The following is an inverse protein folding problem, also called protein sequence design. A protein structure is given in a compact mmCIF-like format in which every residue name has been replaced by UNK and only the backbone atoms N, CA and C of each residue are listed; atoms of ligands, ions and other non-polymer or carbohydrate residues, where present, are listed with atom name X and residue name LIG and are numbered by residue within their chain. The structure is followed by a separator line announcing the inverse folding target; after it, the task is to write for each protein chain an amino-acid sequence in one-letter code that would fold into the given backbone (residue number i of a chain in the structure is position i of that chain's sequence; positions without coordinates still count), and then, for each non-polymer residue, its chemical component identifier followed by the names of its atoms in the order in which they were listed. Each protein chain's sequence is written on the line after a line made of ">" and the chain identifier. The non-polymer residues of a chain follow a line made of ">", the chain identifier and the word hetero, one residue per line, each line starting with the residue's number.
data_IF_634488613177
#
_entry.id   IF_634488613177
#
_cell.length_a   1.000
_cell.length_b   1.000
_cell.length_c   1.000
_cell.angle_alpha   90.00
_cell.angle_beta   90.00
_cell.angle_gamma   90.00
#
_symmetry.space_group_name_H-M   'P 1'
#
loop_
_entity.id
_entity.type
_entity.pdbx_description
1 polymer ?
2 polymer ?
3 non-polymer ?
4 water ?
#
loop_
_entity_poly.entity_id
_entity_poly.type
_entity_poly.pdbx_seq_one_letter_code
_entity_poly.pdbx_strand_id
2 'polydeoxyribonucleotide' '(DT)(DC)(DA)(DA)(DA)(DA)(DC)(DG)(DT)(DC)(DT)(DG)(DC)(DA)(DG)(DA)(DC)(DG)(DT)(DT)(DT)(DT)(DG)(DA)' ?
#
# COMPACT_ATOMS: atom_id res chain seq x y z
N UNK A 1 7.41 1.44 -27.46
CA UNK A 1 6.99 1.86 -26.13
C UNK A 1 5.51 1.63 -25.87
N UNK A 2 5.20 0.69 -24.98
CA UNK A 2 3.83 0.35 -24.63
C UNK A 2 3.14 1.45 -23.85
N UNK A 3 1.89 1.72 -24.18
CA UNK A 3 1.16 2.79 -23.50
C UNK A 3 0.08 2.23 -22.59
N UNK A 4 -0.03 2.81 -21.40
CA UNK A 4 -0.89 2.24 -20.36
C UNK A 4 -2.25 2.94 -20.25
N UNK A 5 -3.29 2.12 -20.18
CA UNK A 5 -4.66 2.59 -19.93
C UNK A 5 -4.74 3.43 -18.65
N UNK A 6 -5.31 4.63 -18.74
CA UNK A 6 -5.31 5.60 -17.65
C UNK A 6 -6.03 5.17 -16.35
N UNK A 7 -7.00 4.27 -16.46
CA UNK A 7 -7.59 3.67 -15.28
C UNK A 7 -6.53 2.83 -14.53
N UNK A 8 -5.80 2.01 -15.29
CA UNK A 8 -4.77 1.14 -14.72
C UNK A 8 -3.77 1.97 -13.95
N UNK A 9 -3.38 3.12 -14.51
CA UNK A 9 -2.38 3.98 -13.90
C UNK A 9 -2.88 4.66 -12.63
N UNK A 10 -4.16 4.97 -12.59
CA UNK A 10 -4.73 5.59 -11.40
C UNK A 10 -4.73 4.61 -10.23
N UNK A 11 -5.24 3.40 -10.48
CA UNK A 11 -5.17 2.32 -9.50
C UNK A 11 -3.71 2.07 -9.09
N UNK A 12 -2.82 2.04 -10.08
CA UNK A 12 -1.44 1.65 -9.84
C UNK A 12 -0.72 2.69 -9.02
N UNK A 13 -0.97 3.96 -9.31
CA UNK A 13 -0.34 5.01 -8.54
C UNK A 13 -0.75 4.88 -7.08
N UNK A 14 -2.04 4.62 -6.84
CA UNK A 14 -2.54 4.49 -5.48
C UNK A 14 -1.80 3.37 -4.75
N UNK A 15 -1.72 2.22 -5.41
CA UNK A 15 -1.04 1.08 -4.83
C UNK A 15 0.41 1.43 -4.52
N UNK A 16 1.12 1.95 -5.52
CA UNK A 16 2.53 2.31 -5.37
C UNK A 16 2.72 3.33 -4.24
N UNK A 17 1.83 4.32 -4.19
CA UNK A 17 1.92 5.33 -3.17
C UNK A 17 1.86 4.74 -1.76
N UNK A 18 1.23 3.57 -1.62
CA UNK A 18 1.00 3.03 -0.30
C UNK A 18 1.89 1.86 0.07
N UNK A 19 2.31 1.09 -0.93
CA UNK A 19 3.01 -0.17 -0.70
C UNK A 19 3.98 -0.48 -1.83
N UNK A 20 4.63 0.55 -2.36
CA UNK A 20 5.60 0.38 -3.42
C UNK A 20 6.88 1.13 -3.07
N UNK A 21 8.02 0.65 -3.55
CA UNK A 21 9.27 1.34 -3.30
C UNK A 21 9.96 1.69 -4.61
N UNK A 22 10.60 2.84 -4.64
CA UNK A 22 11.38 3.30 -5.77
C UNK A 22 12.79 3.53 -5.25
N UNK A 23 13.73 2.72 -5.73
CA UNK A 23 15.05 2.59 -5.11
C UNK A 23 16.17 3.02 -6.06
N UNK A 24 17.12 3.79 -5.54
CA UNK A 24 18.32 4.13 -6.30
C UNK A 24 19.57 3.74 -5.51
N UNK A 25 20.52 3.07 -6.15
CA UNK A 25 21.70 2.62 -5.43
C UNK A 25 22.99 2.86 -6.20
N UNK A 26 24.06 3.03 -5.43
CA UNK A 26 25.42 3.08 -5.96
C UNK A 26 26.10 1.81 -5.49
N UNK A 27 26.38 0.90 -6.41
CA UNK A 27 26.89 -0.42 -6.05
C UNK A 27 28.41 -0.54 -6.30
N UNK A 28 29.21 -0.70 -5.24
CA UNK A 28 30.67 -0.85 -5.37
C UNK A 28 31.01 -2.04 -6.25
N UNK A 29 31.66 -1.78 -7.38
CA UNK A 29 31.97 -2.83 -8.34
C UNK A 29 33.19 -2.42 -9.15
N UNK A 30 34.30 -3.12 -8.94
CA UNK A 30 35.59 -2.71 -9.52
C UNK A 30 35.63 -2.77 -11.07
N UNK A 31 34.71 -3.53 -11.67
CA UNK A 31 34.71 -3.68 -13.13
C UNK A 31 34.02 -2.50 -13.84
N UNK A 32 33.84 -1.39 -13.15
CA UNK A 32 33.29 -0.19 -13.76
C UNK A 32 34.38 0.89 -13.75
N UNK A 33 34.39 1.75 -14.76
CA UNK A 33 35.39 2.82 -14.85
C UNK A 33 35.53 3.56 -13.53
N UNK A 34 34.43 4.12 -13.05
CA UNK A 34 34.43 4.89 -11.82
C UNK A 34 34.22 3.99 -10.59
N UNK A 35 34.31 2.68 -10.81
CA UNK A 35 34.33 1.69 -9.75
C UNK A 35 32.99 1.39 -9.07
N UNK A 36 31.92 2.06 -9.51
CA UNK A 36 30.60 1.77 -9.00
C UNK A 36 29.59 1.64 -10.14
N UNK A 37 28.53 0.86 -9.90
CA UNK A 37 27.43 0.78 -10.85
C UNK A 37 26.24 1.57 -10.32
N UNK A 38 25.64 2.39 -11.18
CA UNK A 38 24.36 3.01 -10.89
C UNK A 38 23.24 2.02 -11.19
N UNK A 39 22.34 1.86 -10.22
CA UNK A 39 21.31 0.83 -10.26
C UNK A 39 19.97 1.41 -9.80
N UNK A 40 18.90 1.05 -10.51
CA UNK A 40 17.57 1.60 -10.24
C UNK A 40 16.52 0.47 -10.14
N UNK A 41 15.59 0.59 -9.21
CA UNK A 41 14.69 -0.52 -9.01
C UNK A 41 13.30 -0.06 -8.66
N UNK A 42 12.31 -0.65 -9.32
CA UNK A 42 10.93 -0.51 -8.86
C UNK A 42 10.46 -1.84 -8.32
N UNK A 43 9.81 -1.80 -7.17
CA UNK A 43 9.62 -2.99 -6.35
C UNK A 43 8.32 -2.97 -5.57
N UNK A 44 7.59 -4.09 -5.62
CA UNK A 44 6.35 -4.30 -4.88
C UNK A 44 6.43 -5.60 -4.08
N UNK A 45 5.97 -5.60 -2.84
CA UNK A 45 6.06 -6.83 -2.04
C UNK A 45 4.70 -7.39 -1.61
N UNK A 46 4.55 -8.70 -1.80
CA UNK A 46 3.32 -9.42 -1.46
C UNK A 46 3.72 -10.71 -0.70
N UNK A 47 2.92 -11.15 0.27
CA UNK A 47 3.16 -12.45 0.90
C UNK A 47 3.07 -13.52 -0.16
N UNK A 48 3.84 -14.60 0.00
CA UNK A 48 4.04 -15.53 -1.11
C UNK A 48 2.74 -16.22 -1.55
N UNK A 49 1.77 -16.32 -0.65
CA UNK A 49 0.47 -16.91 -0.97
C UNK A 49 -0.30 -16.05 -1.96
N UNK A 50 0.01 -14.76 -1.99
CA UNK A 50 -0.70 -13.82 -2.83
C UNK A 50 0.05 -13.49 -4.13
N UNK A 51 1.04 -14.30 -4.50
CA UNK A 51 1.85 -13.90 -5.65
C UNK A 51 1.15 -13.99 -7.01
N UNK A 52 -0.04 -14.59 -7.03
CA UNK A 52 -0.88 -14.54 -8.22
C UNK A 52 -1.06 -13.08 -8.64
N UNK A 53 -1.07 -12.19 -7.65
CA UNK A 53 -1.25 -10.76 -7.91
C UNK A 53 0.01 -10.11 -8.50
N UNK A 54 1.19 -10.57 -8.05
CA UNK A 54 2.46 -10.11 -8.59
C UNK A 54 2.66 -10.62 -10.01
N UNK A 55 2.15 -11.81 -10.30
CA UNK A 55 2.21 -12.35 -11.66
C UNK A 55 1.31 -11.56 -12.62
N UNK A 56 0.18 -11.05 -12.13
CA UNK A 56 -0.69 -10.26 -12.99
C UNK A 56 -0.02 -8.95 -13.38
N UNK A 57 0.83 -8.43 -12.50
CA UNK A 57 1.56 -7.19 -12.76
C UNK A 57 2.52 -7.37 -13.93
N UNK A 58 3.23 -8.49 -13.91
CA UNK A 58 4.12 -8.86 -14.98
C UNK A 58 3.39 -8.86 -16.33
N UNK A 59 2.16 -9.37 -16.34
CA UNK A 59 1.34 -9.40 -17.55
C UNK A 59 0.93 -7.99 -17.90
N UNK A 60 0.35 -7.30 -16.92
CA UNK A 60 -0.30 -6.03 -17.15
C UNK A 60 0.69 -4.92 -17.47
N UNK A 61 1.80 -4.91 -16.76
CA UNK A 61 2.86 -3.97 -17.06
C UNK A 61 3.62 -4.42 -18.30
N UNK A 62 3.70 -5.74 -18.49
CA UNK A 62 4.30 -6.31 -19.69
C UNK A 62 5.79 -6.54 -19.60
N UNK A 63 6.37 -6.12 -18.48
CA UNK A 63 7.82 -6.24 -18.28
C UNK A 63 8.17 -6.44 -16.80
N UNK A 64 9.40 -6.90 -16.53
CA UNK A 64 9.80 -7.14 -15.17
C UNK A 64 9.52 -8.59 -14.79
N UNK A 65 9.63 -8.90 -13.51
CA UNK A 65 9.51 -10.29 -13.10
C UNK A 65 9.32 -10.45 -11.59
N UNK A 66 9.09 -11.69 -11.16
CA UNK A 66 8.79 -11.95 -9.76
C UNK A 66 9.90 -12.75 -9.08
N UNK A 67 10.20 -12.36 -7.84
CA UNK A 67 11.25 -12.98 -7.04
C UNK A 67 10.67 -13.54 -5.74
N UNK A 68 10.99 -14.80 -5.44
CA UNK A 68 10.59 -15.47 -4.20
C UNK A 68 11.69 -15.40 -3.16
N UNK A 69 11.44 -14.72 -2.05
CA UNK A 69 12.42 -14.76 -0.96
C UNK A 69 11.85 -15.31 0.35
N UNK A 70 11.25 -16.49 0.26
CA UNK A 70 10.75 -17.21 1.43
C UNK A 70 9.33 -16.89 1.84
N UNK A 71 9.18 -16.22 2.97
CA UNK A 71 7.86 -15.90 3.50
C UNK A 71 7.17 -14.81 2.67
N UNK A 72 7.95 -14.12 1.84
CA UNK A 72 7.45 -13.00 1.04
C UNK A 72 8.03 -13.04 -0.38
N UNK A 73 7.39 -12.33 -1.31
CA UNK A 73 7.84 -12.29 -2.71
C UNK A 73 7.85 -10.87 -3.29
N UNK A 74 8.62 -10.64 -4.34
CA UNK A 74 8.72 -9.32 -4.96
C UNK A 74 8.40 -9.29 -6.45
N UNK A 75 7.76 -8.20 -6.87
CA UNK A 75 7.76 -7.84 -8.28
C UNK A 75 8.90 -6.86 -8.49
N UNK A 76 9.66 -7.07 -9.55
CA UNK A 76 10.89 -6.32 -9.76
C UNK A 76 10.96 -5.78 -11.18
N UNK A 77 11.23 -4.48 -11.30
CA UNK A 77 11.47 -3.87 -12.60
C UNK A 77 12.72 -3.01 -12.51
N UNK A 78 13.72 -3.35 -13.33
CA UNK A 78 15.03 -2.70 -13.28
C UNK A 78 15.50 -2.25 -14.65
N UNK A 79 15.04 -2.93 -15.70
CA UNK A 79 15.45 -2.55 -17.04
C UNK A 79 15.20 -1.06 -17.19
N UNK A 80 16.22 -0.33 -17.63
CA UNK A 80 16.20 1.13 -17.66
C UNK A 80 15.24 1.78 -18.69
N UNK A 81 15.08 1.21 -19.89
CA UNK A 81 14.15 1.81 -20.85
C UNK A 81 12.68 1.66 -20.40
N UNK A 82 12.22 0.42 -20.16
CA UNK A 82 10.88 0.19 -19.62
C UNK A 82 10.57 0.98 -18.35
N UNK A 83 11.54 1.08 -17.45
CA UNK A 83 11.31 1.80 -16.19
C UNK A 83 11.01 3.26 -16.46
N UNK A 84 11.73 3.84 -17.42
CA UNK A 84 11.58 5.24 -17.78
C UNK A 84 10.19 5.46 -18.36
N UNK A 85 9.84 4.63 -19.33
CA UNK A 85 8.54 4.69 -19.97
C UNK A 85 7.41 4.53 -18.97
N UNK A 86 7.64 3.66 -17.99
CA UNK A 86 6.63 3.33 -17.00
C UNK A 86 6.44 4.42 -15.96
N UNK A 87 7.54 4.93 -15.41
CA UNK A 87 7.46 6.02 -14.45
C UNK A 87 7.01 7.33 -15.11
N UNK A 88 7.41 7.54 -16.36
CA UNK A 88 7.00 8.73 -17.06
C UNK A 88 5.47 8.81 -17.07
N UNK A 89 4.82 7.68 -17.29
CA UNK A 89 3.36 7.67 -17.39
C UNK A 89 2.69 7.63 -16.04
N UNK A 90 3.34 6.99 -15.07
CA UNK A 90 2.74 6.83 -13.76
C UNK A 90 2.93 8.07 -12.90
N UNK A 91 3.95 8.86 -13.25
CA UNK A 91 4.36 9.97 -12.42
C UNK A 91 3.27 11.00 -12.10
N UNK A 92 2.50 11.45 -13.12
CA UNK A 92 1.54 12.52 -12.85
C UNK A 92 0.50 12.19 -11.77
N UNK A 93 0.17 10.91 -11.63
CA UNK A 93 -0.82 10.46 -10.64
C UNK A 93 -0.26 10.16 -9.24
N UNK A 94 1.04 10.24 -9.06
CA UNK A 94 1.65 9.94 -7.76
C UNK A 94 1.51 11.09 -6.78
N UNK A 95 1.22 10.76 -5.52
CA UNK A 95 1.03 11.76 -4.48
C UNK A 95 2.10 11.70 -3.38
N UNK A 96 2.65 10.51 -3.14
CA UNK A 96 3.63 10.34 -2.08
C UNK A 96 5.01 10.01 -2.63
N UNK A 97 5.05 9.44 -3.81
CA UNK A 97 6.30 8.97 -4.37
C UNK A 97 6.67 9.67 -5.68
N UNK A 98 6.21 10.90 -5.86
CA UNK A 98 6.45 11.61 -7.12
C UNK A 98 7.91 12.06 -7.24
N UNK A 99 8.41 12.68 -6.19
CA UNK A 99 9.79 13.15 -6.16
C UNK A 99 10.80 12.06 -6.49
N UNK A 100 10.71 10.91 -5.81
CA UNK A 100 11.59 9.81 -6.16
C UNK A 100 11.42 9.48 -7.64
N UNK A 101 10.17 9.33 -8.06
CA UNK A 101 9.88 9.06 -9.45
C UNK A 101 10.56 10.04 -10.41
N UNK A 102 10.53 11.34 -10.10
CA UNK A 102 11.17 12.34 -10.97
C UNK A 102 12.69 12.29 -10.88
N UNK A 103 13.23 12.15 -9.68
CA UNK A 103 14.69 11.98 -9.51
C UNK A 103 15.21 10.77 -10.26
N UNK A 104 14.43 9.68 -10.30
CA UNK A 104 14.79 8.54 -11.12
C UNK A 104 14.86 8.89 -12.62
N UNK A 105 13.80 9.49 -13.14
CA UNK A 105 13.79 9.90 -14.55
C UNK A 105 14.98 10.78 -14.93
N UNK A 106 15.28 11.77 -14.10
CA UNK A 106 16.35 12.71 -14.40
C UNK A 106 17.72 11.99 -14.40
N UNK A 107 17.87 11.02 -13.51
CA UNK A 107 19.08 10.20 -13.44
C UNK A 107 19.24 9.37 -14.71
N UNK A 108 18.18 8.67 -15.10
CA UNK A 108 18.20 7.86 -16.32
C UNK A 108 18.62 8.68 -17.55
N UNK A 109 18.06 9.88 -17.67
CA UNK A 109 18.33 10.73 -18.83
C UNK A 109 19.80 11.20 -18.85
N UNK A 110 20.45 11.23 -17.70
CA UNK A 110 21.82 11.72 -17.61
C UNK A 110 22.84 10.60 -17.56
N UNK A 111 22.39 9.36 -17.75
CA UNK A 111 23.28 8.22 -17.61
C UNK A 111 24.43 8.23 -18.62
N UNK A 112 24.13 8.50 -19.91
CA UNK A 112 25.22 8.66 -20.88
C UNK A 112 26.23 9.74 -20.49
N UNK A 113 25.77 10.84 -19.89
CA UNK A 113 26.68 11.92 -19.49
C UNK A 113 27.51 11.55 -18.28
N UNK A 114 26.94 10.76 -17.38
CA UNK A 114 27.66 10.40 -16.16
C UNK A 114 28.83 9.47 -16.47
N UNK A 115 28.80 8.85 -17.64
CA UNK A 115 29.86 7.92 -18.02
C UNK A 115 31.06 8.65 -18.62
N UNK A 116 31.15 9.96 -18.37
CA UNK A 116 32.17 10.77 -19.00
C UNK A 116 32.95 11.55 -17.98
N UNK A 117 32.42 12.69 -17.55
CA UNK A 117 33.10 13.47 -16.52
C UNK A 117 32.95 12.75 -15.19
N UNK A 118 34.05 12.65 -14.43
CA UNK A 118 33.95 12.15 -13.06
C UNK A 118 33.17 13.14 -12.19
N UNK A 119 32.95 14.33 -12.71
CA UNK A 119 32.18 15.34 -11.99
C UNK A 119 30.70 15.21 -12.29
N UNK A 120 30.38 14.81 -13.51
CA UNK A 120 28.98 14.56 -13.87
C UNK A 120 28.43 13.32 -13.14
N UNK A 121 29.23 12.26 -13.12
CA UNK A 121 28.88 11.05 -12.40
C UNK A 121 28.69 11.37 -10.93
N UNK A 122 29.72 11.91 -10.28
CA UNK A 122 29.62 12.34 -8.90
C UNK A 122 28.34 13.17 -8.63
N UNK A 123 27.98 14.06 -9.55
CA UNK A 123 26.78 14.86 -9.37
C UNK A 123 25.50 14.02 -9.49
N UNK A 124 25.51 13.04 -10.38
CA UNK A 124 24.38 12.12 -10.48
C UNK A 124 24.23 11.34 -9.17
N UNK A 125 25.35 11.01 -8.53
CA UNK A 125 25.32 10.27 -7.29
C UNK A 125 24.73 11.08 -6.16
N UNK A 126 24.57 12.39 -6.34
CA UNK A 126 23.94 13.19 -5.30
C UNK A 126 22.44 13.14 -5.45
N UNK A 127 21.97 12.91 -6.66
CA UNK A 127 20.55 12.69 -6.88
C UNK A 127 20.15 11.37 -6.21
N UNK A 128 20.94 10.32 -6.44
CA UNK A 128 20.74 9.06 -5.73
C UNK A 128 20.64 9.32 -4.24
N UNK A 129 21.49 10.19 -3.70
CA UNK A 129 21.39 10.57 -2.29
C UNK A 129 19.99 11.11 -1.96
N UNK A 130 19.41 11.90 -2.85
CA UNK A 130 18.14 12.56 -2.54
C UNK A 130 16.99 11.58 -2.47
N UNK A 131 17.04 10.58 -3.35
CA UNK A 131 16.02 9.54 -3.39
C UNK A 131 15.96 8.75 -2.09
N UNK A 132 17.12 8.41 -1.54
CA UNK A 132 17.17 7.60 -0.34
C UNK A 132 16.78 8.41 0.88
N UNK A 133 17.12 9.70 0.89
CA UNK A 133 16.65 10.59 1.93
C UNK A 133 15.11 10.63 1.99
N UNK A 134 14.47 10.66 0.82
CA UNK A 134 13.01 10.72 0.71
C UNK A 134 12.36 9.43 1.21
N UNK A 135 13.02 8.31 0.92
CA UNK A 135 12.59 7.01 1.42
C UNK A 135 12.88 6.94 2.89
N UNK A 136 12.50 5.82 3.50
CA UNK A 136 12.83 5.58 4.89
C UNK A 136 14.06 4.66 4.94
N UNK A 137 15.22 5.21 4.61
CA UNK A 137 16.47 4.44 4.50
C UNK A 137 17.05 4.09 5.86
N UNK A 138 17.43 2.83 6.04
CA UNK A 138 17.96 2.36 7.33
C UNK A 138 19.39 1.80 7.25
N UNK A 139 19.67 0.98 6.23
CA UNK A 139 20.91 0.20 6.19
C UNK A 139 21.87 0.56 5.06
N UNK A 140 22.02 1.87 4.82
CA UNK A 140 22.67 2.37 3.59
C UNK A 140 24.15 2.67 3.77
N UNK A 141 24.99 2.17 2.88
CA UNK A 141 26.45 2.36 2.99
C UNK A 141 27.06 3.28 1.93
N UNK A 142 26.90 2.91 0.66
CA UNK A 142 27.60 3.59 -0.42
C UNK A 142 26.86 4.85 -0.87
N UNK A 143 27.44 6.01 -0.56
CA UNK A 143 26.85 7.31 -0.91
C UNK A 143 27.73 8.05 -1.89
N UNK A 144 27.43 9.32 -2.13
CA UNK A 144 28.25 10.12 -3.05
C UNK A 144 29.64 10.47 -2.50
N UNK A 145 29.73 10.75 -1.19
CA UNK A 145 31.03 10.96 -0.55
C UNK A 145 31.89 9.72 -0.67
N UNK A 146 31.29 8.57 -0.38
CA UNK A 146 31.96 7.29 -0.55
C UNK A 146 32.59 7.24 -1.93
N UNK A 147 31.90 7.83 -2.89
CA UNK A 147 32.38 7.92 -4.27
C UNK A 147 33.42 9.04 -4.44
N UNK A 148 33.10 10.23 -3.94
CA UNK A 148 34.00 11.38 -4.05
C UNK A 148 35.34 11.07 -3.41
N UNK A 149 35.34 10.13 -2.48
CA UNK A 149 36.55 9.77 -1.76
C UNK A 149 37.23 8.62 -2.46
N UNK A 150 37.08 8.56 -3.77
CA UNK A 150 37.68 7.52 -4.57
C UNK A 150 38.32 8.16 -5.80
N UNK A 151 37.60 9.13 -6.36
CA UNK A 151 38.02 9.82 -7.58
C UNK A 151 39.15 10.85 -7.35
N UNK B 1 -24.63 11.56 2.57
CA UNK B 1 -24.25 10.34 1.85
C UNK B 1 -23.49 10.67 0.58
N UNK B 2 -22.30 11.23 0.74
CA UNK B 2 -21.52 11.77 -0.38
C UNK B 2 -21.16 10.76 -1.48
N UNK B 3 -21.04 11.25 -2.70
CA UNK B 3 -20.73 10.43 -3.86
C UNK B 3 -19.35 10.81 -4.43
N UNK B 4 -18.49 9.82 -4.71
CA UNK B 4 -17.09 10.06 -5.07
C UNK B 4 -16.78 9.90 -6.57
N UNK B 5 -15.80 10.66 -7.07
CA UNK B 5 -15.34 10.56 -8.47
C UNK B 5 -14.84 9.18 -8.79
N UNK B 6 -14.92 8.79 -10.06
CA UNK B 6 -14.30 7.55 -10.49
C UNK B 6 -12.78 7.66 -10.49
N UNK B 7 -12.24 8.89 -10.52
CA UNK B 7 -10.77 9.01 -10.47
C UNK B 7 -10.25 8.85 -9.04
N UNK B 8 -11.00 9.40 -8.09
CA UNK B 8 -10.68 9.24 -6.69
C UNK B 8 -10.74 7.78 -6.24
N UNK B 9 -11.85 7.11 -6.55
CA UNK B 9 -12.10 5.71 -6.15
C UNK B 9 -11.07 4.71 -6.71
N UNK B 10 -10.68 4.90 -7.97
CA UNK B 10 -9.68 4.05 -8.61
C UNK B 10 -8.33 4.16 -7.89
N UNK B 11 -7.85 5.39 -7.70
CA UNK B 11 -6.65 5.66 -6.95
C UNK B 11 -6.78 5.09 -5.54
N UNK B 12 -7.85 5.46 -4.85
CA UNK B 12 -8.06 5.03 -3.48
C UNK B 12 -8.11 3.51 -3.40
N UNK B 13 -8.76 2.86 -4.37
CA UNK B 13 -8.82 1.40 -4.37
C UNK B 13 -7.42 0.78 -4.45
N UNK B 14 -6.54 1.38 -5.24
CA UNK B 14 -5.17 0.89 -5.33
C UNK B 14 -4.47 1.05 -4.00
N UNK B 15 -4.58 2.24 -3.40
CA UNK B 15 -3.98 2.50 -2.11
C UNK B 15 -4.45 1.51 -1.03
N UNK B 16 -5.77 1.37 -0.88
CA UNK B 16 -6.34 0.44 0.09
C UNK B 16 -5.87 -1.01 -0.16
N UNK B 17 -5.89 -1.44 -1.42
CA UNK B 17 -5.43 -2.78 -1.76
C UNK B 17 -4.00 -3.01 -1.26
N UNK B 18 -3.20 -1.94 -1.29
CA UNK B 18 -1.77 -2.05 -1.06
C UNK B 18 -1.38 -1.79 0.38
N UNK B 19 -2.12 -0.94 1.06
CA UNK B 19 -1.68 -0.41 2.36
C UNK B 19 -2.81 -0.23 3.36
N UNK B 20 -3.99 -0.78 3.09
CA UNK B 20 -5.15 -0.53 3.95
C UNK B 20 -5.66 -1.77 4.66
N UNK B 21 -6.26 -1.57 5.83
CA UNK B 21 -6.80 -2.69 6.59
C UNK B 21 -8.32 -2.62 6.75
N UNK B 22 -8.99 -3.75 6.56
CA UNK B 22 -10.42 -3.84 6.85
C UNK B 22 -10.62 -4.83 7.98
N UNK B 23 -10.91 -4.30 9.16
CA UNK B 23 -10.91 -5.05 10.41
C UNK B 23 -12.32 -5.24 10.99
N UNK B 24 -12.61 -6.46 11.45
CA UNK B 24 -13.89 -6.75 12.09
C UNK B 24 -13.65 -7.53 13.39
N UNK B 25 -14.39 -7.21 14.45
CA UNK B 25 -14.08 -7.76 15.78
C UNK B 25 -15.31 -8.04 16.65
N UNK B 26 -15.22 -9.09 17.47
CA UNK B 26 -16.24 -9.38 18.46
C UNK B 26 -15.67 -9.06 19.83
N UNK B 27 -16.08 -7.92 20.38
CA UNK B 27 -15.48 -7.41 21.61
C UNK B 27 -16.26 -7.75 22.87
N UNK B 28 -15.63 -8.55 23.74
CA UNK B 28 -16.30 -8.90 25.01
C UNK B 28 -16.62 -7.63 25.81
N UNK B 29 -17.88 -7.45 26.15
CA UNK B 29 -18.33 -6.27 26.85
C UNK B 29 -19.69 -6.56 27.49
N UNK B 30 -19.76 -6.50 28.82
CA UNK B 30 -20.95 -6.96 29.54
C UNK B 30 -22.15 -6.03 29.47
N UNK B 31 -21.95 -4.83 28.95
CA UNK B 31 -23.07 -3.88 28.83
C UNK B 31 -23.99 -4.21 27.66
N UNK B 32 -23.62 -5.20 26.86
CA UNK B 32 -24.41 -5.55 25.69
C UNK B 32 -25.26 -6.77 25.97
N UNK B 33 -26.43 -6.84 25.35
CA UNK B 33 -27.36 -7.95 25.57
C UNK B 33 -26.72 -9.29 25.30
N UNK B 34 -26.01 -9.41 24.20
CA UNK B 34 -25.31 -10.67 23.95
C UNK B 34 -23.86 -10.64 24.47
N UNK B 35 -23.57 -9.66 25.33
CA UNK B 35 -22.29 -9.55 26.03
C UNK B 35 -21.07 -9.28 25.13
N UNK B 36 -21.33 -8.95 23.87
CA UNK B 36 -20.26 -8.68 22.92
C UNK B 36 -20.60 -7.46 22.05
N UNK B 37 -19.58 -6.67 21.70
CA UNK B 37 -19.78 -5.61 20.71
C UNK B 37 -19.27 -6.04 19.35
N UNK B 38 -20.08 -5.82 18.32
CA UNK B 38 -19.66 -6.03 16.96
C UNK B 38 -19.02 -4.74 16.46
N UNK B 39 -17.72 -4.82 16.17
CA UNK B 39 -16.93 -3.66 15.80
C UNK B 39 -16.31 -3.82 14.42
N UNK B 40 -16.48 -2.80 13.59
CA UNK B 40 -15.86 -2.73 12.26
C UNK B 40 -14.95 -1.50 12.15
N UNK B 41 -13.85 -1.63 11.43
CA UNK B 41 -12.90 -0.54 11.34
C UNK B 41 -12.19 -0.53 9.99
N UNK B 42 -12.15 0.62 9.33
CA UNK B 42 -11.22 0.81 8.23
C UNK B 42 -10.02 1.65 8.67
N UNK B 43 -8.82 1.19 8.34
CA UNK B 43 -7.59 1.72 8.90
C UNK B 43 -6.45 1.80 7.89
N UNK B 44 -5.69 2.89 7.97
CA UNK B 44 -4.49 3.12 7.16
C UNK B 44 -3.44 3.66 8.10
N UNK B 45 -2.18 3.28 7.91
CA UNK B 45 -1.13 3.79 8.76
C UNK B 45 -0.08 4.60 8.00
N UNK B 46 0.39 5.68 8.61
CA UNK B 46 1.52 6.42 8.06
C UNK B 46 2.50 6.79 9.15
N UNK B 47 3.76 7.00 8.75
CA UNK B 47 4.73 7.60 9.66
C UNK B 47 4.27 9.01 9.96
N UNK B 48 4.34 9.42 11.22
CA UNK B 48 3.78 10.70 11.63
C UNK B 48 4.33 11.90 10.84
N UNK B 49 5.55 11.78 10.32
CA UNK B 49 6.11 12.85 9.50
C UNK B 49 5.22 13.10 8.29
N UNK B 50 4.50 12.07 7.87
CA UNK B 50 3.57 12.19 6.75
C UNK B 50 2.09 12.18 7.14
N UNK B 51 1.76 12.72 8.32
CA UNK B 51 0.36 12.91 8.73
C UNK B 51 -0.50 13.61 7.67
N UNK B 52 0.08 14.66 7.09
CA UNK B 52 -0.67 15.58 6.25
C UNK B 52 -1.42 14.78 5.19
N UNK B 53 -0.83 13.67 4.78
CA UNK B 53 -1.45 12.85 3.76
C UNK B 53 -2.76 12.24 4.27
N UNK B 54 -2.76 11.78 5.52
CA UNK B 54 -3.96 11.24 6.15
C UNK B 54 -4.95 12.35 6.51
N UNK B 55 -4.42 13.54 6.81
CA UNK B 55 -5.27 14.68 7.09
C UNK B 55 -6.00 15.09 5.81
N UNK B 56 -5.24 15.18 4.73
CA UNK B 56 -5.79 15.37 3.40
C UNK B 56 -6.91 14.37 3.13
N UNK B 57 -6.73 13.13 3.55
CA UNK B 57 -7.67 12.08 3.23
C UNK B 57 -8.98 12.25 3.99
N UNK B 58 -8.87 12.58 5.27
CA UNK B 58 -10.03 12.90 6.11
C UNK B 58 -10.95 13.87 5.37
N UNK B 59 -10.33 14.82 4.70
CA UNK B 59 -11.02 15.91 4.05
C UNK B 59 -11.65 15.49 2.73
N UNK B 60 -10.93 14.67 1.97
CA UNK B 60 -11.46 14.18 0.69
C UNK B 60 -12.58 13.14 0.87
N UNK B 61 -12.36 12.15 1.75
CA UNK B 61 -13.36 11.13 2.07
C UNK B 61 -14.57 11.74 2.76
N UNK B 62 -14.35 12.83 3.48
CA UNK B 62 -15.42 13.56 4.13
C UNK B 62 -15.73 13.03 5.53
N UNK B 63 -15.00 12.01 5.97
CA UNK B 63 -15.32 11.40 7.26
C UNK B 63 -14.18 10.55 7.84
N UNK B 64 -14.32 10.15 9.11
CA UNK B 64 -13.24 9.46 9.81
C UNK B 64 -12.28 10.47 10.41
N UNK B 65 -11.19 10.00 11.00
CA UNK B 65 -10.30 10.89 11.73
C UNK B 65 -8.89 10.34 11.82
N UNK B 66 -8.00 11.11 12.44
CA UNK B 66 -6.59 10.74 12.48
C UNK B 66 -6.05 10.68 13.89
N UNK B 67 -5.45 9.54 14.23
CA UNK B 67 -4.85 9.28 15.53
C UNK B 67 -3.34 9.22 15.41
N UNK B 68 -2.65 10.09 16.16
CA UNK B 68 -1.20 10.07 16.24
C UNK B 68 -0.82 9.03 17.28
N UNK B 69 -0.11 8.00 16.87
CA UNK B 69 0.28 6.94 17.82
C UNK B 69 1.73 7.10 18.27
N UNK B 70 2.24 8.32 18.21
CA UNK B 70 3.63 8.56 18.54
C UNK B 70 4.51 8.65 17.29
N UNK B 71 4.95 7.49 16.79
CA UNK B 71 5.80 7.49 15.60
C UNK B 71 5.03 7.15 14.32
N UNK B 72 3.90 6.46 14.44
CA UNK B 72 2.98 6.26 13.32
C UNK B 72 1.62 6.85 13.63
N UNK B 73 0.92 7.24 12.57
CA UNK B 73 -0.43 7.80 12.69
C UNK B 73 -1.43 6.92 11.93
N UNK B 74 -2.66 6.83 12.45
CA UNK B 74 -3.70 6.08 11.75
C UNK B 74 -4.83 6.97 11.26
N UNK B 75 -5.27 6.71 10.05
CA UNK B 75 -6.59 7.13 9.64
C UNK B 75 -7.56 6.01 10.03
N UNK B 76 -8.65 6.41 10.68
CA UNK B 76 -9.62 5.49 11.21
C UNK B 76 -11.04 5.90 10.82
N UNK B 77 -11.76 4.98 10.21
CA UNK B 77 -13.17 5.19 9.89
C UNK B 77 -13.97 4.06 10.52
N UNK B 78 -14.75 4.38 11.54
CA UNK B 78 -15.50 3.38 12.33
C UNK B 78 -17.01 3.47 12.15
N UNK B 79 -17.50 4.66 11.82
CA UNK B 79 -18.93 4.92 11.75
C UNK B 79 -19.64 4.07 10.67
N UNK B 80 -20.62 3.30 11.12
CA UNK B 80 -21.37 2.33 10.32
C UNK B 80 -21.97 2.84 8.98
N UNK B 81 -22.68 3.97 9.00
CA UNK B 81 -23.27 4.47 7.76
C UNK B 81 -22.24 4.98 6.75
N UNK B 82 -21.37 5.92 7.16
CA UNK B 82 -20.30 6.37 6.28
C UNK B 82 -19.48 5.17 5.77
N UNK B 83 -19.22 4.22 6.65
CA UNK B 83 -18.45 3.03 6.32
C UNK B 83 -19.08 2.24 5.19
N UNK B 84 -20.40 2.04 5.28
CA UNK B 84 -21.17 1.31 4.28
C UNK B 84 -21.09 2.01 2.93
N UNK B 85 -21.30 3.32 2.96
CA UNK B 85 -21.34 4.11 1.74
C UNK B 85 -19.96 4.17 1.09
N UNK B 86 -18.95 4.32 1.92
CA UNK B 86 -17.58 4.34 1.41
C UNK B 86 -17.22 3.02 0.75
N UNK B 87 -17.49 1.90 1.43
CA UNK B 87 -17.09 0.61 0.90
C UNK B 87 -17.97 0.17 -0.27
N UNK B 88 -19.24 0.58 -0.28
CA UNK B 88 -20.13 0.23 -1.37
C UNK B 88 -19.63 0.85 -2.67
N UNK B 89 -19.11 2.07 -2.58
CA UNK B 89 -18.54 2.75 -3.75
C UNK B 89 -17.17 2.22 -4.15
N UNK B 90 -16.35 1.85 -3.17
CA UNK B 90 -15.00 1.44 -3.47
C UNK B 90 -14.94 -0.03 -3.90
N UNK B 91 -15.91 -0.81 -3.44
CA UNK B 91 -15.87 -2.26 -3.59
C UNK B 91 -15.63 -2.80 -5.02
N UNK B 92 -16.17 -2.11 -6.05
CA UNK B 92 -16.02 -2.73 -7.38
C UNK B 92 -14.62 -2.58 -7.96
N UNK B 93 -13.81 -1.72 -7.37
CA UNK B 93 -12.47 -1.47 -7.87
C UNK B 93 -11.39 -2.25 -7.13
N UNK B 94 -11.70 -2.77 -5.95
CA UNK B 94 -10.74 -3.54 -5.17
C UNK B 94 -10.40 -4.86 -5.85
N UNK B 95 -9.11 -5.19 -5.85
CA UNK B 95 -8.68 -6.47 -6.39
C UNK B 95 -8.14 -7.40 -5.30
N UNK B 96 -7.84 -6.88 -4.11
CA UNK B 96 -7.28 -7.71 -3.03
C UNK B 96 -8.14 -7.74 -1.78
N UNK B 97 -8.72 -6.61 -1.43
CA UNK B 97 -9.47 -6.52 -0.19
C UNK B 97 -10.98 -6.43 -0.45
N UNK B 98 -11.39 -6.98 -1.59
CA UNK B 98 -12.80 -6.92 -1.97
C UNK B 98 -13.64 -7.87 -1.11
N UNK B 99 -13.18 -9.11 -0.96
CA UNK B 99 -13.88 -10.08 -0.11
C UNK B 99 -14.13 -9.56 1.30
N UNK B 100 -13.09 -9.04 1.94
CA UNK B 100 -13.29 -8.34 3.21
C UNK B 100 -14.41 -7.33 3.07
N UNK B 101 -14.31 -6.48 2.04
CA UNK B 101 -15.29 -5.40 1.86
C UNK B 101 -16.72 -5.91 1.80
N UNK B 102 -16.96 -6.95 1.02
CA UNK B 102 -18.30 -7.51 0.90
C UNK B 102 -18.82 -8.05 2.21
N UNK B 103 -17.97 -8.82 2.90
CA UNK B 103 -18.32 -9.35 4.20
C UNK B 103 -18.69 -8.21 5.16
N UNK B 104 -17.95 -7.10 5.08
CA UNK B 104 -18.29 -5.95 5.90
C UNK B 104 -19.66 -5.32 5.55
N UNK B 105 -19.99 -5.28 4.27
CA UNK B 105 -21.30 -4.73 3.89
C UNK B 105 -22.40 -5.69 4.36
N UNK B 106 -22.20 -6.99 4.13
CA UNK B 106 -23.12 -8.02 4.61
C UNK B 106 -23.45 -7.80 6.07
N UNK B 107 -22.41 -7.69 6.88
CA UNK B 107 -22.54 -7.52 8.32
C UNK B 107 -23.33 -6.27 8.70
N UNK B 108 -22.99 -5.14 8.08
CA UNK B 108 -23.66 -3.89 8.39
C UNK B 108 -25.16 -3.94 8.14
N UNK B 109 -25.58 -4.69 7.12
CA UNK B 109 -26.98 -4.76 6.78
C UNK B 109 -27.76 -5.69 7.74
N UNK B 110 -27.20 -6.84 8.08
CA UNK B 110 -27.85 -7.77 9.00
C UNK B 110 -27.73 -7.36 10.45
N UNK B 111 -27.18 -6.17 10.68
CA UNK B 111 -26.85 -5.76 12.05
C UNK B 111 -28.09 -5.59 12.93
N UNK B 112 -29.10 -4.87 12.44
CA UNK B 112 -30.30 -4.74 13.28
C UNK B 112 -31.02 -6.08 13.52
N UNK B 113 -31.08 -6.96 12.53
CA UNK B 113 -31.71 -8.25 12.75
C UNK B 113 -30.84 -9.16 13.61
N UNK B 114 -29.56 -8.84 13.70
CA UNK B 114 -28.65 -9.65 14.52
C UNK B 114 -28.87 -9.38 16.00
N UNK B 115 -29.35 -8.19 16.33
CA UNK B 115 -29.58 -7.83 17.72
C UNK B 115 -30.86 -8.44 18.27
N UNK B 116 -31.67 -9.01 17.39
CA UNK B 116 -32.99 -9.52 17.77
C UNK B 116 -32.98 -10.96 18.25
N UNK B 117 -32.13 -11.78 17.66
CA UNK B 117 -32.13 -13.22 17.96
C UNK B 117 -30.74 -13.82 17.97
N UNK B 118 -30.33 -14.39 19.12
CA UNK B 118 -28.97 -14.89 19.32
C UNK B 118 -28.51 -15.82 18.21
N UNK B 119 -29.45 -16.36 17.45
CA UNK B 119 -29.03 -17.24 16.35
C UNK B 119 -28.61 -16.45 15.11
N UNK B 120 -29.22 -15.28 14.92
CA UNK B 120 -28.82 -14.43 13.80
C UNK B 120 -27.51 -13.76 14.16
N UNK B 121 -27.40 -13.40 15.43
CA UNK B 121 -26.19 -12.79 15.95
C UNK B 121 -25.00 -13.73 15.82
N UNK B 122 -25.21 -14.99 16.16
CA UNK B 122 -24.15 -15.98 16.03
C UNK B 122 -23.74 -16.15 14.57
N UNK B 123 -24.71 -16.12 13.67
CA UNK B 123 -24.42 -16.22 12.25
C UNK B 123 -23.55 -15.04 11.82
N UNK B 124 -23.93 -13.83 12.24
CA UNK B 124 -23.15 -12.64 11.88
C UNK B 124 -21.72 -12.78 12.38
N UNK B 125 -21.55 -13.35 13.58
CA UNK B 125 -20.20 -13.58 14.10
C UNK B 125 -19.39 -14.53 13.24
N UNK B 126 -20.05 -15.37 12.45
CA UNK B 126 -19.32 -16.27 11.58
C UNK B 126 -18.85 -15.54 10.33
N UNK B 127 -19.31 -14.29 10.17
CA UNK B 127 -18.82 -13.47 9.10
C UNK B 127 -17.54 -12.74 9.52
N UNK B 128 -17.47 -12.23 10.74
CA UNK B 128 -16.22 -11.62 11.17
C UNK B 128 -15.16 -12.72 11.22
N UNK B 129 -15.57 -13.93 11.58
CA UNK B 129 -14.67 -15.07 11.50
C UNK B 129 -13.99 -15.11 10.12
N UNK B 130 -14.78 -14.97 9.06
CA UNK B 130 -14.27 -15.09 7.70
C UNK B 130 -13.31 -13.96 7.32
N UNK B 131 -13.61 -12.74 7.78
CA UNK B 131 -12.75 -11.59 7.51
C UNK B 131 -11.38 -11.75 8.16
N UNK B 132 -11.36 -12.09 9.44
CA UNK B 132 -10.13 -12.37 10.15
C UNK B 132 -9.28 -13.39 9.38
N UNK B 133 -9.95 -14.37 8.80
CA UNK B 133 -9.25 -15.43 8.07
C UNK B 133 -8.61 -14.92 6.77
N UNK B 134 -9.23 -13.90 6.17
CA UNK B 134 -8.71 -13.32 4.94
C UNK B 134 -7.53 -12.38 5.20
N UNK B 135 -7.48 -11.79 6.39
CA UNK B 135 -6.35 -10.99 6.83
C UNK B 135 -5.20 -11.87 7.26
N UNK B 136 -4.11 -11.24 7.69
CA UNK B 136 -3.01 -11.99 8.26
C UNK B 136 -3.13 -11.96 9.78
N UNK B 137 -4.15 -12.65 10.26
CA UNK B 137 -4.51 -12.63 11.67
C UNK B 137 -3.52 -13.39 12.54
N UNK B 138 -3.15 -12.82 13.69
CA UNK B 138 -2.10 -13.43 14.52
C UNK B 138 -2.39 -13.46 16.02
N UNK B 139 -3.22 -12.56 16.52
CA UNK B 139 -3.40 -12.41 17.97
C UNK B 139 -4.87 -12.49 18.40
N UNK B 140 -5.70 -13.02 17.52
CA UNK B 140 -7.13 -13.08 17.73
C UNK B 140 -7.53 -13.99 18.91
N UNK B 141 -8.48 -13.51 19.73
CA UNK B 141 -8.98 -14.27 20.87
C UNK B 141 -10.49 -14.52 20.85
N UNK B 142 -11.28 -13.48 20.65
CA UNK B 142 -12.73 -13.64 20.66
C UNK B 142 -13.26 -14.03 19.29
N UNK B 143 -13.79 -15.24 19.16
CA UNK B 143 -14.36 -15.65 17.88
C UNK B 143 -15.85 -15.95 18.05
N UNK B 144 -16.48 -16.42 16.97
CA UNK B 144 -17.87 -16.83 17.07
C UNK B 144 -18.02 -18.01 18.04
N UNK B 145 -16.98 -18.84 18.14
CA UNK B 145 -17.05 -20.00 19.02
C UNK B 145 -17.07 -19.61 20.49
N UNK B 146 -16.34 -18.58 20.87
CA UNK B 146 -16.39 -18.15 22.26
C UNK B 146 -17.69 -17.39 22.55
N UNK B 147 -18.35 -16.96 21.48
CA UNK B 147 -19.67 -16.34 21.58
C UNK B 147 -20.77 -17.41 21.78
N UNK B 148 -20.64 -18.51 21.04
CA UNK B 148 -21.58 -19.62 21.14
C UNK B 148 -21.65 -20.10 22.59
N UNK B 149 -20.50 -20.45 23.15
CA UNK B 149 -20.42 -20.89 24.54
C UNK B 149 -21.11 -19.89 25.46
N UNK B 150 -20.59 -18.67 25.51
CA UNK B 150 -21.13 -17.64 26.40
C UNK B 150 -22.65 -17.51 26.31
N UNK B 151 -23.19 -17.59 25.09
CA UNK B 151 -24.64 -17.47 24.91
C UNK B 151 -25.44 -18.68 25.43
N UNK B 152 -24.76 -19.64 26.06
CA UNK B 152 -25.44 -20.80 26.63
C UNK B 152 -25.69 -20.62 28.12
X LIG E 1 17.50 0.43 4.56
X LIG E 1 18.26 1.39 3.75
X LIG E 1 17.40 -0.87 3.77
X LIG E 1 16.65 -1.86 4.54
#
# INVERSE_FOLDING_TARGET
>A
NTKYNKEFLLYLAGFVDGDGSIIAQIKPNQSYKFKHQLSLTFQVTQKTQRRWFLDKLVDEIGVGYVRDRGSVSNYILSEIKPLHNFLTQLQPFLKLKQKQANLVLKIIEQLPSAKESPDKFLEVCTWVDQIAALNDSKTRKTTSETVRAVLD
>B
NTKYNKEFLLYLAGFVDGDGSIIAQIKPNQSYKFKHQLSLTFQVTQKTQRRWFLDKLVDEIGVGYVRDRGSVSNYILSEIKPLHNFLTQLQPFLKLKQKQANLVLKIIEQLPSAKESPDKFLEVCTWVDQIAALNDSKTRKTTSETVRAVLD
>E hetero
1 EDO C1 O1 C2 O2
#
